data_IF_923386175007
#
_entry.id   IF_923386175007
#
_cell.length_a   1.000
_cell.length_b   1.000
_cell.length_c   1.000
_cell.angle_alpha   90.00
_cell.angle_beta   90.00
_cell.angle_gamma   90.00
#
_symmetry.space_group_name_H-M   'P 1'
#
loop_
_entity.id
_entity.type
_entity.pdbx_description
1 polymer ?
#
# COMPACT_ATOMS: atom_id res chain seq x y z
N UNK A 1 26.26 -46.02 21.85
CA UNK A 1 26.01 -44.89 21.48
C UNK A 1 24.66 -44.28 21.72
N UNK A 2 25.35 -43.21 21.87
CA UNK A 2 23.94 -42.35 22.31
C UNK A 2 22.74 -41.50 21.01
N UNK A 3 21.74 -41.98 21.28
CA UNK A 3 20.66 -41.24 20.48
C UNK A 3 20.52 -40.17 21.43
N UNK A 4 20.31 -38.37 20.97
CA UNK A 4 19.46 -37.65 21.15
C UNK A 4 18.37 -37.64 20.66
N UNK A 5 17.39 -37.46 21.67
CA UNK A 5 15.52 -37.20 20.87
C UNK A 5 16.23 -35.91 19.95
N UNK A 6 16.13 -35.89 18.60
CA UNK A 6 15.93 -35.02 17.95
C UNK A 6 14.00 -34.20 18.51
N UNK A 7 14.43 -32.97 19.38
CA UNK A 7 12.86 -32.15 19.40
C UNK A 7 12.33 -31.59 18.12
N UNK A 8 11.82 -32.09 17.61
CA UNK A 8 11.35 -31.42 16.86
C UNK A 8 11.11 -29.79 17.27
N UNK A 9 11.05 -28.99 15.89
CA UNK A 9 11.01 -27.66 16.76
C UNK A 9 9.08 -27.32 16.21
N UNK A 10 9.13 -26.61 16.94
CA UNK A 10 7.66 -26.40 16.72
C UNK A 10 7.80 -25.44 15.66
N UNK A 11 6.58 -25.59 14.55
CA UNK A 11 6.15 -24.52 13.49
C UNK A 11 6.51 -23.01 13.86
N UNK A 12 7.14 -22.46 12.89
CA UNK A 12 6.99 -21.12 13.02
C UNK A 12 5.66 -20.58 12.47
N UNK A 13 4.89 -19.85 13.08
CA UNK A 13 3.68 -19.80 12.45
C UNK A 13 4.02 -17.84 11.85
N UNK A 14 4.15 -17.88 10.42
CA UNK A 14 4.48 -17.16 9.68
C UNK A 14 2.83 -16.04 9.04
N UNK A 15 2.12 -16.21 9.71
CA UNK A 15 0.95 -15.68 9.47
C UNK A 15 0.96 -13.81 10.28
N UNK A 16 1.04 -13.40 9.12
CA UNK A 16 0.64 -11.87 9.54
C UNK A 16 -0.12 -11.54 10.30
N UNK A 17 0.20 -10.55 11.38
CA UNK A 17 -1.23 -10.27 12.21
C UNK A 17 -2.15 -9.86 11.68
N UNK A 18 -3.53 -10.12 11.69
CA UNK A 18 -5.30 -9.46 11.32
C UNK A 18 -4.83 -8.05 11.36
N UNK A 19 -4.48 -7.15 11.99
CA UNK A 19 -3.98 -5.55 11.78
C UNK A 19 -3.20 -5.33 10.67
N UNK A 20 -2.35 -6.13 10.20
CA UNK A 20 -1.69 -6.06 8.64
C UNK A 20 -2.24 -6.37 7.77
N UNK A 21 -2.56 -5.87 6.45
CA UNK A 21 -3.00 -5.91 5.33
C UNK A 21 -2.11 -5.48 4.45
N UNK A 22 -2.15 -6.62 3.32
CA UNK A 22 -1.04 -6.52 2.20
C UNK A 22 -2.03 -5.85 0.60
N UNK A 23 -1.49 -5.08 0.05
CA UNK A 23 -2.09 -4.84 -1.21
C UNK A 23 -1.32 -4.33 -2.30
N UNK A 24 -2.06 -3.61 -3.75
CA UNK A 24 -1.37 -2.91 -4.30
C UNK A 24 -1.62 -1.28 -4.21
N UNK A 25 -0.82 -0.53 -4.81
CA UNK A 25 -1.52 0.77 -5.53
C UNK A 25 -1.02 0.89 -6.84
N UNK A 26 -2.26 1.36 -7.72
CA UNK A 26 -1.55 1.58 -9.25
C UNK A 26 -1.87 3.58 -9.17
N UNK A 27 -1.30 4.12 -10.00
CA UNK A 27 -1.11 5.58 -10.05
C UNK A 27 -2.43 5.36 -11.26
N UNK A 28 -3.30 6.91 -10.96
CA UNK A 28 -4.63 7.40 -11.36
C UNK A 28 -4.12 7.68 -12.89
N UNK A 29 -4.66 7.49 -14.18
CA UNK A 29 -4.04 7.59 -15.29
C UNK A 29 -4.30 8.56 -15.76
N UNK A 30 -5.09 9.62 -14.79
CA UNK A 30 -5.25 11.06 -15.03
C UNK A 30 -3.95 12.02 -14.44
N UNK A 31 -3.47 11.51 -13.48
CA UNK A 31 -2.28 12.13 -12.35
C UNK A 31 -1.60 13.43 -13.66
N UNK A 32 -0.97 12.64 -14.60
CA UNK A 32 -0.44 13.97 -15.37
C UNK A 32 -1.20 15.39 -15.81
N UNK A 33 -2.67 15.52 -16.21
CA UNK A 33 -3.29 16.32 -15.94
C UNK A 33 -3.24 17.19 -15.04
N UNK A 34 -3.17 16.95 -13.66
CA UNK A 34 -2.47 17.83 -12.80
C UNK A 34 -1.14 18.06 -12.45
N UNK A 35 -0.71 17.19 -12.65
CA UNK A 35 1.16 17.31 -12.51
C UNK A 35 1.81 17.05 -13.50
N UNK A 36 1.79 17.68 -14.51
CA UNK A 36 2.65 16.98 -15.67
C UNK A 36 4.32 16.80 -15.81
N UNK A 37 4.65 16.88 -14.46
CA UNK A 37 6.07 16.05 -14.10
C UNK A 37 5.96 14.56 -13.77
N UNK A 38 4.39 13.97 -13.66
CA UNK A 38 4.54 12.66 -13.45
C UNK A 38 4.27 11.73 -14.72
N UNK A 39 5.57 10.99 -15.35
CA UNK A 39 5.55 10.28 -16.36
C UNK A 39 4.90 8.98 -16.18
N UNK A 40 4.12 8.52 -17.22
CA UNK A 40 3.44 7.09 -16.93
C UNK A 40 4.32 6.03 -17.80
N UNK A 41 4.44 4.82 -17.41
CA UNK A 41 5.35 4.16 -18.27
C UNK A 41 4.46 3.57 -18.88
N UNK A 42 4.78 2.93 -20.87
CA UNK A 42 4.00 3.06 -21.88
C UNK A 42 3.56 1.58 -21.44
N UNK A 43 3.81 0.25 -20.88
CA UNK A 43 3.44 -0.94 -20.58
C UNK A 43 2.89 -1.33 -19.26
N UNK A 44 2.22 -0.34 -19.63
CA UNK A 44 0.82 -0.70 -18.02
C UNK A 44 0.50 -0.05 -17.21
N UNK A 45 -0.28 0.20 -16.20
CA UNK A 45 -0.57 0.39 -14.85
C UNK A 45 0.85 0.72 -14.38
N UNK A 46 1.72 1.79 -13.86
CA UNK A 46 2.77 1.75 -13.11
C UNK A 46 1.95 1.55 -11.33
N UNK A 47 2.62 0.57 -10.55
CA UNK A 47 2.21 0.04 -9.65
C UNK A 47 3.26 -0.36 -8.68
N UNK A 48 3.03 -0.07 -7.40
CA UNK A 48 3.65 -1.00 -6.11
C UNK A 48 2.57 -1.82 -5.34
N UNK A 49 2.96 -2.27 -4.32
CA UNK A 49 2.78 -3.60 -3.42
C UNK A 49 3.24 -2.42 -2.22
N UNK A 50 1.99 -2.72 -1.22
CA UNK A 50 2.03 -2.19 -0.09
C UNK A 50 1.95 -2.94 0.94
N UNK A 51 2.32 -2.41 2.13
CA UNK A 51 1.97 -2.87 3.73
C UNK A 51 0.61 -1.98 4.46
N UNK A 52 -0.10 -2.50 5.10
CA UNK A 52 -1.16 -1.08 6.00
C UNK A 52 -0.47 -1.78 7.03
N UNK A 53 -0.37 -1.33 8.04
CA UNK A 53 -0.45 -1.37 9.66
C UNK A 53 -2.10 -0.70 10.30
N UNK A 54 -2.79 -1.43 10.18
CA UNK A 54 -4.71 -0.67 10.21
C UNK A 54 -4.05 -0.29 12.00
N UNK A 55 -3.40 -0.81 12.90
CA UNK A 55 -3.15 -0.24 14.32
C UNK A 55 -2.36 0.87 14.19
N UNK A 56 -1.56 1.17 13.42
CA UNK A 56 -0.68 2.28 13.72
C UNK A 56 -1.84 3.70 12.73
N UNK A 57 -2.43 3.10 12.22
CA UNK A 57 -3.57 4.53 11.73
C UNK A 57 -2.85 5.47 10.67
N UNK A 58 -1.18 5.37 10.57
CA UNK A 58 -0.51 6.57 9.64
C UNK A 58 -0.52 6.26 8.02
N UNK A 59 -1.88 6.69 7.36
CA UNK A 59 -2.26 6.48 5.86
C UNK A 59 -1.18 7.23 5.15
N UNK A 60 -0.57 8.43 6.44
CA UNK A 60 0.46 9.17 5.44
C UNK A 60 2.13 8.90 5.10
N UNK A 61 2.39 7.43 6.20
CA UNK A 61 3.30 6.87 6.22
C UNK A 61 3.07 6.02 5.01
N UNK A 62 2.11 5.46 4.87
CA UNK A 62 1.81 4.21 3.93
C UNK A 62 1.93 5.07 2.33
N UNK A 63 1.74 6.84 2.20
CA UNK A 63 1.40 7.69 1.18
C UNK A 63 3.19 7.52 0.59
N UNK A 64 3.89 8.04 1.63
CA UNK A 64 4.98 8.38 1.81
C UNK A 64 5.78 7.15 0.83
N UNK A 65 5.39 6.19 1.77
CA UNK A 65 6.14 4.40 1.12
C UNK A 65 5.67 4.54 -0.74
N UNK A 66 4.26 4.51 -1.02
CA UNK A 66 3.99 4.41 -2.60
C UNK A 66 4.69 5.68 -3.67
N UNK A 67 4.72 6.90 -2.82
CA UNK A 67 5.50 8.20 -3.58
C UNK A 67 6.84 7.71 -3.77
N UNK A 68 7.80 7.15 -2.87
CA UNK A 68 8.75 7.00 -2.98
C UNK A 68 9.45 5.46 -3.81
N UNK A 69 8.28 4.59 -3.78
CA UNK A 69 8.41 3.42 -4.56
C UNK A 69 7.92 3.79 -6.32
N UNK A 70 6.84 4.44 -6.51
CA UNK A 70 6.10 5.06 -8.08
C UNK A 70 7.61 5.94 -8.15
N UNK A 71 8.37 6.93 -7.40
CA UNK A 71 9.48 7.50 -8.31
C UNK A 71 8.39 9.03 -8.22
N UNK A 72 7.18 9.34 -7.88
CA UNK A 72 6.33 10.39 -7.61
C UNK A 72 7.27 11.67 -7.42
N UNK A 73 6.68 12.95 -8.15
CA UNK A 73 7.29 13.94 -7.65
C UNK A 73 7.53 14.57 -6.09
N UNK A 74 8.35 14.38 -5.37
CA UNK A 74 8.69 15.08 -4.40
C UNK A 74 8.17 16.63 -4.11
N UNK A 75 7.20 17.19 -2.86
CA UNK A 75 6.82 18.53 -2.37
C UNK A 75 5.32 18.27 -2.77
N UNK A 76 4.79 17.56 -3.39
CA UNK A 76 3.23 17.43 -3.76
C UNK A 76 2.63 16.64 -2.50
N UNK A 77 1.52 17.15 -2.76
CA UNK A 77 0.32 16.41 -2.29
C UNK A 77 -0.49 15.58 -2.73
N UNK A 78 -0.43 13.71 -2.39
CA UNK A 78 -1.44 12.86 -3.00
C UNK A 78 -1.66 12.05 -1.55
N UNK A 79 -2.88 11.31 -2.33
CA UNK A 79 -3.93 10.79 -1.90
C UNK A 79 -3.88 9.79 -2.23
N UNK A 80 -4.48 8.42 -1.62
CA UNK A 80 -4.75 7.38 -1.92
C UNK A 80 -6.69 7.22 -1.96
N UNK A 81 -7.19 6.66 -2.93
CA UNK A 81 -8.86 6.66 -3.10
C UNK A 81 -8.94 5.25 -3.59
N UNK A 82 -9.96 4.49 -2.81
CA UNK A 82 -10.28 2.83 -3.26
C UNK A 82 -11.03 3.23 -4.87
N UNK A 83 -10.70 2.38 -5.63
CA UNK A 83 -11.58 2.38 -6.78
C UNK A 83 -13.33 1.94 -6.95
N UNK A 84 -13.86 1.65 -5.83
CA UNK A 84 -15.28 1.65 -5.72
C UNK A 84 -15.94 1.50 -4.04
N UNK A 85 -16.70 2.59 -3.69
CA UNK A 85 -16.72 4.16 -3.88
C UNK A 85 -15.47 4.59 -4.34
N UNK A 86 -14.92 5.40 -5.48
CA UNK A 86 -13.94 6.17 -5.00
C UNK A 86 -14.27 7.33 -4.24
N UNK A 87 -13.60 7.07 -2.84
CA UNK A 87 -13.44 7.76 -1.59
C UNK A 87 -11.79 7.52 -1.18
N UNK A 88 -11.50 8.87 -0.96
CA UNK A 88 -10.30 8.76 0.02
C UNK A 88 -10.03 8.01 1.12
N UNK A 89 -9.05 7.34 1.66
CA UNK A 89 -8.53 6.65 1.90
C UNK A 89 -8.35 6.96 3.67
N UNK A 90 -8.88 7.24 4.39
CA UNK A 90 -8.32 7.96 5.45
C UNK A 90 -8.31 7.08 6.88
N UNK A 91 -7.53 7.36 7.72
CA UNK A 91 -7.13 6.53 9.36
C UNK A 91 -9.00 6.30 9.69
N UNK A 92 -9.74 6.81 9.47
CA UNK A 92 -11.11 7.04 9.97
C UNK A 92 -12.18 5.75 8.76
N UNK A 93 -11.93 5.24 8.04
CA UNK A 93 -12.03 4.11 7.04
C UNK A 93 -10.65 2.90 6.63
N UNK A 94 -10.01 3.22 7.22
CA UNK A 94 -8.75 1.99 7.21
C UNK A 94 -9.34 0.46 7.30
N UNK A 95 -10.38 0.25 8.24
CA UNK A 95 -11.65 -0.95 8.63
C UNK A 95 -12.01 -1.18 7.19
N UNK A 96 -12.07 -0.98 6.02
CA UNK A 96 -12.35 -1.35 4.85
C UNK A 96 -11.36 -1.51 4.15
N UNK A 97 -10.46 -1.61 4.41
CA UNK A 97 -9.15 -2.19 3.47
C UNK A 97 -8.90 -3.89 4.02
N UNK A 98 -8.83 -4.39 2.92
CA UNK A 98 -8.61 -5.98 3.24
C UNK A 98 -7.19 -6.73 2.45
N UNK A 99 -6.94 -7.58 2.97
CA UNK A 99 -5.76 -8.33 2.03
C UNK A 99 -6.08 -8.54 0.53
N UNK A 100 -5.31 -8.36 -0.28
CA UNK A 100 -5.26 -7.86 -1.43
C UNK A 100 -6.10 -6.74 -2.07
N UNK A 101 -6.51 -5.90 -1.38
CA UNK A 101 -6.85 -4.46 -1.98
C UNK A 101 -5.74 -4.07 -3.28
N UNK A 102 -6.88 -2.92 -3.61
CA UNK A 102 -6.52 -2.44 -5.05
C UNK A 102 -6.60 -0.53 -4.13
N UNK A 103 -5.78 -0.06 -4.60
CA UNK A 103 -6.07 1.46 -4.25
C UNK A 103 -5.16 2.00 -5.44
N UNK A 104 -5.99 3.44 -5.47
CA UNK A 104 -5.23 4.16 -6.47
C UNK A 104 -4.46 5.36 -5.72
N UNK A 105 -3.11 5.92 -6.16
CA UNK A 105 -2.65 7.20 -5.98
C UNK A 105 -2.89 8.23 -6.91
N UNK A 106 -3.92 9.30 -6.24
CA UNK A 106 -3.76 10.52 -6.93
C UNK A 106 -3.48 11.34 -6.34
N UNK A 107 -3.68 12.66 -7.01
CA UNK A 107 -3.86 14.16 -6.24
C UNK A 107 -4.75 14.49 -4.99
N UNK A 108 -3.75 14.73 -3.59
CA UNK A 108 -4.45 14.49 -2.67
C UNK A 108 -5.76 15.73 -2.33
N UNK A 109 -6.69 15.53 -1.83
CA UNK A 109 -7.61 16.58 -1.40
C UNK A 109 -6.70 17.60 -0.20
N UNK A 110 -6.56 18.88 -0.39
CA UNK A 110 -5.75 19.75 0.69
C UNK A 110 -6.76 19.87 1.77
#
# INVERSE_FOLDING_TARGET
MFHTPVKALNPVDTKLPDHVVKGAVIVDEHIGQWNPRVVLEDDGPMSTYIVIDKKSGDVNEVIKHVVYDLKLPSGESYGLIFEEPRVFLTSSNLDRVNNGCMLIVTAGSS
#
